data_IF_308413615768
#
_entry.id   IF_308413615768
#
_cell.length_a   1.000
_cell.length_b   1.000
_cell.length_c   1.000
_cell.angle_alpha   90.00
_cell.angle_beta   90.00
_cell.angle_gamma   90.00
#
_symmetry.space_group_name_H-M   'P 1'
#
loop_
_entity.id
_entity.type
_entity.pdbx_description
1 polymer ?
#
# COMPACT_ATOMS: atom_id res chain seq x y z
N UNK A 1 -20.08 -14.58 17.63
CA UNK A 1 -18.90 -13.82 16.89
C UNK A 1 -19.61 -13.18 15.41
N UNK A 2 -19.16 -11.63 15.36
CA UNK A 2 -19.47 -10.81 14.52
C UNK A 2 -19.59 -11.33 12.76
N UNK A 3 -20.57 -11.54 12.58
CA UNK A 3 -20.91 -12.03 10.90
C UNK A 3 -20.23 -10.67 9.89
N UNK A 4 -20.37 -9.13 10.63
CA UNK A 4 -19.88 -7.84 10.41
C UNK A 4 -18.21 -8.11 9.82
N UNK A 5 -17.46 -9.08 10.40
CA UNK A 5 -15.61 -9.62 10.34
C UNK A 5 -15.61 -10.06 9.12
N UNK A 6 -16.38 -11.63 9.27
CA UNK A 6 -15.92 -12.62 8.39
C UNK A 6 -16.32 -12.85 7.35
N UNK A 7 -17.51 -11.82 6.97
CA UNK A 7 -18.75 -12.09 5.66
C UNK A 7 -17.69 -10.91 4.63
N UNK A 8 -17.39 -10.09 5.27
CA UNK A 8 -16.51 -9.09 4.28
C UNK A 8 -15.12 -9.66 3.75
N UNK A 9 -14.07 -10.21 4.74
CA UNK A 9 -13.52 -10.84 4.11
C UNK A 9 -13.55 -11.87 3.15
N UNK A 10 -14.57 -12.92 3.32
CA UNK A 10 -15.10 -14.21 2.30
C UNK A 10 -15.31 -13.54 1.14
N UNK A 11 -16.29 -12.77 1.15
CA UNK A 11 -16.97 -11.98 -0.18
C UNK A 11 -15.59 -11.61 -0.83
N UNK A 12 -15.00 -10.60 -0.45
CA UNK A 12 -13.88 -9.81 -1.31
C UNK A 12 -12.40 -11.25 -1.46
N UNK A 13 -12.09 -12.29 -0.32
CA UNK A 13 -11.50 -13.32 -1.47
C UNK A 13 -12.25 -13.80 -2.40
N UNK A 14 -13.13 -14.13 -2.25
CA UNK A 14 -13.88 -14.39 -3.12
C UNK A 14 -13.92 -14.10 -4.56
N UNK A 15 -14.50 -12.46 -4.51
CA UNK A 15 -14.50 -12.10 -5.54
C UNK A 15 -13.17 -12.11 -6.32
N UNK A 16 -11.97 -11.94 -5.39
CA UNK A 16 -10.59 -11.40 -5.98
C UNK A 16 -10.14 -13.14 -6.33
N UNK A 17 -10.74 -14.04 -6.18
CA UNK A 17 -10.26 -15.10 -5.93
C UNK A 17 -10.95 -15.46 -7.77
N UNK A 18 -11.99 -15.23 -8.39
CA UNK A 18 -12.66 -15.12 -9.40
C UNK A 18 -12.43 -14.09 -10.54
N UNK A 19 -11.94 -13.31 -9.93
CA UNK A 19 -11.57 -11.86 -10.79
C UNK A 19 -10.19 -12.91 -11.27
N UNK A 20 -9.02 -13.29 -10.78
CA UNK A 20 -7.92 -13.81 -11.12
C UNK A 20 -7.44 -14.21 -12.51
N UNK A 21 -8.49 -15.21 -12.28
CA UNK A 21 -8.16 -16.06 -14.05
C UNK A 21 -9.14 -15.44 -14.74
N UNK A 22 -9.97 -14.67 -14.44
CA UNK A 22 -10.57 -13.15 -15.93
C UNK A 22 -9.33 -12.43 -16.06
N UNK A 23 -8.86 -11.54 -15.43
CA UNK A 23 -8.08 -9.84 -15.20
C UNK A 23 -6.65 -10.92 -16.24
N UNK A 24 -6.06 -11.51 -15.13
CA UNK A 24 -5.05 -11.79 -15.50
C UNK A 24 -4.24 -12.21 -17.41
N UNK A 25 -5.42 -12.82 -17.97
CA UNK A 25 -4.94 -13.54 -19.19
C UNK A 25 -5.37 -11.92 -20.19
N UNK A 26 -6.22 -11.30 -19.50
CA UNK A 26 -7.05 -10.20 -20.25
C UNK A 26 -5.36 -8.87 -20.45
N UNK A 27 -4.76 -8.72 -18.85
CA UNK A 27 -3.71 -7.96 -18.72
C UNK A 27 -2.46 -8.57 -19.54
N UNK A 28 -2.30 -9.87 -19.41
CA UNK A 28 -1.34 -10.10 -20.52
C UNK A 28 -1.71 -10.17 -21.72
N UNK A 29 -2.48 -10.12 -22.44
CA UNK A 29 -2.64 -9.48 -23.91
C UNK A 29 -2.36 -8.18 -24.24
N UNK A 30 -2.78 -7.33 -23.23
CA UNK A 30 -2.44 -6.02 -23.27
C UNK A 30 -0.91 -5.63 -23.34
N UNK A 31 -0.09 -6.39 -22.46
CA UNK A 31 1.23 -6.36 -22.06
C UNK A 31 1.70 -7.22 -23.37
N UNK A 32 1.38 -7.79 -24.16
CA UNK A 32 2.27 -7.87 -25.93
C UNK A 32 2.91 -6.66 -26.66
N UNK A 33 4.30 -6.48 -26.06
CA UNK A 33 5.90 -5.58 -26.49
C UNK A 33 6.62 -5.22 -25.64
N UNK A 34 6.14 -5.38 -24.24
CA UNK A 34 6.93 -4.75 -23.50
C UNK A 34 8.33 -5.87 -22.93
N UNK A 35 9.26 -4.82 -23.30
CA UNK A 35 10.72 -5.25 -22.57
C UNK A 35 11.10 -4.59 -21.24
N UNK A 36 11.88 -5.17 -20.49
CA UNK A 36 11.92 -4.53 -19.09
C UNK A 36 13.69 -3.86 -19.33
N UNK A 37 13.74 -3.24 -18.54
CA UNK A 37 15.09 -2.41 -18.92
C UNK A 37 15.74 -3.21 -18.35
N UNK A 38 17.65 -3.09 -18.96
CA UNK A 38 18.32 -4.47 -18.77
C UNK A 38 19.18 -4.20 -17.72
N UNK A 39 18.80 -2.72 -16.70
CA UNK A 39 19.50 -2.50 -15.71
C UNK A 39 19.39 -3.00 -14.30
N UNK A 40 18.37 -4.06 -14.32
CA UNK A 40 18.10 -4.60 -13.11
C UNK A 40 18.89 -6.07 -12.62
N UNK A 41 18.66 -6.55 -11.32
CA UNK A 41 18.94 -7.89 -10.74
C UNK A 41 18.73 -8.83 -11.64
N UNK A 42 20.01 -9.82 -12.51
CA UNK A 42 20.08 -10.57 -13.52
C UNK A 42 18.48 -11.99 -13.61
N UNK A 43 17.72 -11.95 -12.02
CA UNK A 43 16.89 -12.98 -11.80
C UNK A 43 15.61 -11.90 -11.88
N UNK A 44 15.50 -10.72 -12.20
CA UNK A 44 14.07 -10.10 -12.39
C UNK A 44 14.36 -10.35 -14.34
N UNK A 45 15.21 -11.04 -14.97
CA UNK A 45 15.09 -11.24 -16.63
C UNK A 45 14.36 -12.34 -16.82
N UNK A 46 14.08 -13.03 -15.95
CA UNK A 46 12.84 -14.52 -15.71
C UNK A 46 11.48 -13.81 -15.92
N UNK A 47 11.19 -12.97 -14.90
CA UNK A 47 10.15 -12.05 -14.91
C UNK A 47 9.59 -11.96 -16.66
N UNK A 48 10.26 -11.49 -17.45
CA UNK A 48 9.53 -11.30 -18.54
C UNK A 48 8.25 -12.09 -18.91
N UNK A 49 7.07 -10.96 -19.71
CA UNK A 49 6.05 -11.83 -19.87
C UNK A 49 4.93 -11.60 -17.99
N UNK A 50 5.28 -11.27 -17.14
CA UNK A 50 4.13 -11.41 -16.27
C UNK A 50 3.38 -9.80 -16.27
N UNK A 51 2.33 -10.07 -16.87
CA UNK A 51 1.44 -8.93 -16.69
C UNK A 51 1.44 -8.41 -15.28
N UNK A 52 1.51 -6.78 -15.41
CA UNK A 52 1.46 -5.82 -14.26
C UNK A 52 -0.23 -5.22 -14.54
N UNK A 53 -0.48 -4.47 -13.57
CA UNK A 53 -1.93 -3.46 -13.60
C UNK A 53 -2.79 -4.80 -12.35
N UNK A 54 -2.34 -5.80 -11.79
CA UNK A 54 -2.98 -6.75 -10.77
C UNK A 54 -3.91 -5.85 -9.87
N UNK A 55 -2.91 -5.25 -8.88
CA UNK A 55 -3.90 -4.08 -8.84
C UNK A 55 -5.44 -4.31 -8.87
N UNK A 56 -6.06 -4.11 -9.96
CA UNK A 56 -7.37 -4.11 -10.79
C UNK A 56 -7.65 -5.19 -9.53
N UNK A 57 -7.66 -6.33 -9.62
CA UNK A 57 -8.28 -7.50 -8.97
C UNK A 57 -8.60 -7.29 -7.23
N UNK A 58 -8.07 -7.02 -7.14
CA UNK A 58 -7.99 -6.67 -4.89
C UNK A 58 -8.73 -5.14 -4.73
N UNK A 59 -8.54 -4.36 -5.87
CA UNK A 59 -9.25 -2.96 -5.50
C UNK A 59 -10.65 -3.03 -5.95
N UNK A 60 -11.30 -3.88 -7.38
CA UNK A 60 -12.65 -4.06 -7.31
C UNK A 60 -13.25 -5.06 -6.22
N UNK A 61 -12.69 -6.03 -5.82
CA UNK A 61 -13.16 -7.10 -4.74
C UNK A 61 -13.10 -6.16 -3.18
N UNK A 62 -12.12 -4.91 -3.32
CA UNK A 62 -12.44 -4.41 -2.16
C UNK A 62 -13.01 -3.47 -2.04
N UNK A 63 -13.81 -2.87 -3.54
CA UNK A 63 -14.79 -1.97 -3.28
C UNK A 63 -16.04 -2.13 -3.39
N UNK A 64 -16.26 -3.19 -4.38
CA UNK A 64 -17.52 -3.98 -4.17
C UNK A 64 -18.07 -4.62 -3.05
N UNK A 65 -16.99 -5.03 -1.62
CA UNK A 65 -17.63 -5.55 -0.56
C UNK A 65 -17.96 -4.02 0.19
N UNK A 66 -16.92 -3.47 -0.33
CA UNK A 66 -17.05 -1.89 0.92
C UNK A 66 -18.43 -1.12 0.95
N UNK A 67 -19.13 -1.06 -0.47
CA UNK A 67 -20.24 -0.81 -0.70
C UNK A 67 -21.36 -1.59 0.22
N UNK A 68 -21.05 -2.89 0.28
CA UNK A 68 -22.14 -3.11 0.82
C UNK A 68 -22.84 -2.88 2.32
N UNK A 69 -21.65 -2.27 3.08
CA UNK A 69 -21.16 -1.75 4.12
C UNK A 69 -21.44 -0.10 4.45
N UNK A 70 -21.26 0.48 3.35
CA UNK A 70 -21.12 1.80 3.14
C UNK A 70 -22.04 2.79 3.90
N UNK A 71 -23.06 2.32 4.08
CA UNK A 71 -24.55 2.85 4.70
C UNK A 71 -24.51 2.69 6.60
N UNK A 72 -24.49 2.04 6.26
CA UNK A 72 -24.24 1.22 8.20
C UNK A 72 -22.78 2.05 8.74
N UNK A 73 -21.98 2.24 7.69
CA UNK A 73 -20.44 2.01 8.28
C UNK A 73 -19.61 3.54 7.23
N UNK A 74 -20.40 4.77 7.43
CA UNK A 74 -20.08 5.62 6.86
C UNK A 74 -18.48 6.18 6.77
N UNK A 75 -17.67 5.65 7.86
CA UNK A 75 -16.47 6.02 7.91
C UNK A 75 -15.80 5.48 6.47
N UNK A 76 -16.02 4.31 5.91
CA UNK A 76 -15.30 3.91 4.82
C UNK A 76 -15.69 4.26 3.52
N UNK A 77 -16.34 5.85 3.44
CA UNK A 77 -16.02 6.91 2.22
C UNK A 77 -14.75 7.55 2.30
N UNK A 78 -14.24 8.02 3.39
CA UNK A 78 -12.71 9.01 3.54
C UNK A 78 -11.54 7.95 3.05
N UNK A 79 -11.75 6.27 3.72
CA UNK A 79 -10.84 5.53 3.36
C UNK A 79 -11.01 4.91 1.74
N UNK A 80 -11.87 4.99 1.67
CA UNK A 80 -12.27 4.13 -0.20
C UNK A 80 -12.05 5.36 -0.61
N UNK A 81 -11.55 6.50 -0.27
CA UNK A 81 -11.59 7.06 -1.50
C UNK A 81 -10.38 7.94 -1.57
N UNK A 82 -9.59 7.71 -0.45
CA UNK A 82 -7.92 7.57 -0.44
C UNK A 82 -7.49 6.42 -1.38
N UNK A 83 -8.12 4.89 -1.01
CA UNK A 83 -7.51 4.14 -1.54
C UNK A 83 -7.42 4.19 -3.13
N UNK A 84 -9.02 4.62 -3.56
CA UNK A 84 -9.54 4.40 -4.96
C UNK A 84 -8.58 5.55 -5.68
N UNK A 85 -8.79 6.70 -4.83
CA UNK A 85 -7.68 8.43 -5.79
C UNK A 85 -6.36 8.09 -5.68
N UNK A 86 -5.74 7.21 -5.25
CA UNK A 86 -4.54 6.89 -5.36
C UNK A 86 -4.15 5.44 -6.22
N UNK A 87 -5.13 4.82 -6.29
CA UNK A 87 -5.05 3.37 -7.30
C UNK A 87 -5.46 4.25 -8.71
N UNK A 88 -6.21 5.14 -9.06
CA UNK A 88 -6.48 5.83 -10.09
C UNK A 88 -5.01 6.40 -10.50
N UNK A 89 -4.39 7.19 -9.88
CA UNK A 89 -2.82 7.65 -10.13
C UNK A 89 -2.42 6.51 -10.48
N UNK A 90 -2.60 5.62 -9.98
CA UNK A 90 -1.37 4.05 -10.31
C UNK A 90 -1.92 3.85 -11.78
N UNK A 91 -2.96 3.77 -11.79
CA UNK A 91 -3.47 3.34 -13.07
C UNK A 91 -3.27 3.83 -14.27
N UNK A 92 -3.42 5.19 -13.63
CA UNK A 92 -2.85 6.11 -15.47
C UNK A 92 -1.59 6.06 -14.97
N UNK A 93 -0.87 5.74 -14.41
CA UNK A 93 0.49 5.30 -14.74
C UNK A 93 0.81 4.06 -15.06
N UNK A 94 0.67 3.15 -14.60
CA UNK A 94 0.50 1.68 -15.26
C UNK A 94 0.05 1.72 -16.72
N UNK A 95 -1.48 2.55 -17.11
CA UNK A 95 -1.84 2.71 -18.52
C UNK A 95 -0.60 3.44 -19.32
N UNK A 96 -0.52 4.23 -19.01
CA UNK A 96 0.59 4.89 -19.93
C UNK A 96 2.02 4.07 -20.53
N UNK A 97 2.39 3.20 -19.22
CA UNK A 97 3.05 2.61 -19.70
C UNK A 97 3.14 1.48 -20.50
N UNK A 98 1.88 0.54 -20.18
CA UNK A 98 1.36 -0.77 -20.71
C UNK A 98 0.70 -0.43 -21.96
N UNK A 99 -0.24 0.50 -22.11
CA UNK A 99 -1.02 0.55 -23.28
C UNK A 99 -0.71 1.57 -24.39
N UNK A 100 -0.28 2.86 -23.82
CA UNK A 100 0.58 3.94 -24.73
C UNK A 100 2.09 3.74 -24.83
N UNK A 101 2.45 2.71 -23.91
CA UNK A 101 4.12 2.04 -24.57
C UNK A 101 5.15 3.29 -24.10
N UNK A 102 4.77 4.30 -23.03
CA UNK A 102 5.71 5.48 -23.02
C UNK A 102 6.50 4.95 -21.53
N UNK A 103 7.94 4.94 -22.16
CA UNK A 103 8.99 4.18 -21.41
C UNK A 103 8.67 5.44 -19.80
N UNK A 104 8.02 5.98 -19.50
CA UNK A 104 8.08 7.30 -18.42
C UNK A 104 7.07 7.28 -17.56
N UNK A 105 6.07 6.53 -17.92
CA UNK A 105 4.80 7.34 -17.28
C UNK A 105 3.97 8.26 -17.41
N UNK A 106 4.04 8.22 -16.06
CA UNK A 106 3.80 9.89 -15.53
C UNK A 106 4.97 10.43 -15.46
N UNK A 107 5.01 11.78 -15.47
CA UNK A 107 6.72 12.48 -15.15
C UNK A 107 6.75 12.29 -13.76
N UNK A 108 7.61 12.19 -12.76
CA UNK A 108 7.40 12.44 -11.28
C UNK A 108 6.85 13.39 -10.90
N UNK A 109 6.86 15.19 -11.60
CA UNK A 109 6.20 15.84 -10.88
C UNK A 109 4.54 15.93 -11.12
N UNK A 110 3.90 15.43 -12.54
CA UNK A 110 2.88 15.04 -12.31
C UNK A 110 2.17 14.16 -11.52
N UNK A 111 2.93 12.89 -11.10
CA UNK A 111 2.38 11.93 -10.04
C UNK A 111 2.24 12.55 -8.96
N UNK A 112 3.69 13.43 -8.48
CA UNK A 112 3.42 14.18 -7.18
C UNK A 112 2.25 15.27 -7.30
N UNK A 113 1.44 15.88 -8.27
CA UNK A 113 0.79 17.46 -8.14
C UNK A 113 -0.50 16.39 -8.21
N UNK A 114 -0.81 15.23 -8.37
CA UNK A 114 -1.81 14.27 -8.58
C UNK A 114 -2.37 13.78 -7.35
N UNK A 115 -1.12 13.33 -6.20
CA UNK A 115 -0.91 12.85 -4.49
C UNK A 115 -1.39 13.55 -3.88
N UNK A 116 -0.51 15.01 -4.34
CA UNK A 116 -1.21 16.32 -2.99
C UNK A 116 -2.21 16.73 -3.53
N UNK A 117 -3.44 16.63 -4.80
CA UNK A 117 -4.71 17.12 -5.09
C UNK A 117 -5.86 16.14 -3.75
N UNK A 118 -5.36 14.51 -4.30
CA UNK A 118 -5.80 13.83 -3.80
C UNK A 118 -6.05 13.54 -2.12
N UNK A 119 -4.84 13.83 -1.74
CA UNK A 119 -4.24 14.13 -0.16
C UNK A 119 -5.22 15.47 0.41
N UNK A 120 -4.81 16.77 -0.32
CA UNK A 120 -5.54 17.97 -0.35
C UNK A 120 -7.21 17.92 -0.10
N UNK A 121 -7.80 17.00 -1.07
CA UNK A 121 -9.26 16.73 -0.94
C UNK A 121 -9.82 15.94 0.47
N UNK A 122 -9.15 15.01 0.61
CA UNK A 122 -9.29 13.72 1.77
C UNK A 122 -8.94 14.54 2.97
N UNK A 123 -7.73 15.81 3.23
CA UNK A 123 -7.63 16.94 4.61
C UNK A 123 -8.74 17.54 4.64
N UNK A 124 -9.37 17.94 3.39
CA UNK A 124 -10.06 19.18 2.82
C UNK A 124 -11.85 18.35 3.62
N UNK A 125 -11.96 16.78 3.46
CA UNK A 125 -13.36 15.84 3.88
C UNK A 125 -12.84 16.26 5.51
N UNK A 126 -11.76 15.64 6.01
CA UNK A 126 -11.12 15.36 7.34
C UNK A 126 -12.03 16.39 8.29
N UNK A 127 -11.52 17.48 7.82
CA UNK A 127 -11.27 19.21 8.66
C UNK A 127 -12.63 19.31 8.41
N UNK A 128 -13.72 19.45 7.96
CA UNK A 128 -14.93 20.10 7.53
C UNK A 128 -16.34 19.13 7.38
N UNK A 129 -15.91 17.97 7.16
CA UNK A 129 -17.28 17.02 7.33
C UNK A 129 -17.00 16.12 7.96
N UNK A 130 -15.76 15.58 8.23
CA UNK A 130 -15.98 14.56 9.04
C UNK A 130 -16.30 14.98 10.90
N UNK A 131 -16.43 13.95 12.09
CA UNK A 131 -16.17 14.40 13.22
C UNK A 131 -14.58 13.93 13.78
N UNK A 132 -14.18 13.65 12.98
CA UNK A 132 -12.43 13.09 12.95
C UNK A 132 -11.77 13.86 12.98
N UNK A 133 -11.30 14.62 14.78
CA UNK A 133 -10.22 15.56 14.70
C UNK A 133 -8.61 15.29 14.19
N UNK A 134 -8.34 15.93 13.54
CA UNK A 134 -6.68 15.25 13.62
C UNK A 134 -5.81 15.01 14.63
N UNK A 135 -6.12 15.10 15.62
CA UNK A 135 -5.22 14.50 16.76
C UNK A 135 -4.80 13.44 16.39
N UNK A 136 -4.07 12.97 16.71
CA UNK A 136 -2.66 11.55 17.12
C UNK A 136 -2.87 11.38 18.27
N UNK A 137 -3.53 9.78 18.44
CA UNK A 137 -2.90 8.84 19.52
C UNK A 137 -1.09 8.56 19.84
N UNK A 138 -1.02 8.68 20.77
CA UNK A 138 0.64 8.78 21.00
C UNK A 138 0.89 7.35 21.61
N UNK A 139 1.30 6.54 20.64
CA UNK A 139 2.12 4.86 20.69
C UNK A 139 2.77 4.84 22.30
N UNK A 140 2.54 4.15 22.88
CA UNK A 140 2.99 3.47 24.51
C UNK A 140 2.66 4.73 25.47
N UNK A 141 1.44 5.49 25.14
CA UNK A 141 1.12 6.50 26.37
C UNK A 141 -0.42 6.34 26.06
N UNK A 142 -0.38 5.26 26.91
CA UNK A 142 -2.19 4.99 26.72
C UNK A 142 -3.11 6.62 26.64
N UNK A 143 -4.36 6.98 26.18
CA UNK A 143 -5.36 8.08 26.91
C UNK A 143 -4.40 9.18 26.34
N UNK A 144 -3.03 9.48 25.69
CA UNK A 144 -3.13 10.77 25.34
C UNK A 144 -3.06 10.81 23.60
N UNK A 145 -3.37 12.20 23.52
CA UNK A 145 -3.54 12.43 22.15
C UNK A 145 -2.46 13.55 21.65
N UNK A 146 -1.49 13.53 20.46
CA UNK A 146 -1.26 15.07 20.29
C UNK A 146 -1.82 15.77 19.16
N UNK A 147 -2.30 16.94 19.77
CA UNK A 147 -2.83 17.91 18.62
C UNK A 147 -1.69 19.30 18.64
N UNK A 148 -1.71 18.95 16.99
CA UNK A 148 -0.82 20.25 16.36
C UNK A 148 -1.30 21.47 15.97
N UNK A 149 -2.63 21.33 16.10
CA UNK A 149 -3.28 22.12 15.58
C UNK A 149 -3.47 22.43 13.99
N UNK A 150 -3.47 23.66 13.56
CA UNK A 150 -3.06 23.65 12.19
C UNK A 150 -2.08 22.92 11.51
N UNK A 151 -0.93 22.93 11.99
CA UNK A 151 0.08 22.16 12.00
C UNK A 151 -0.40 20.07 11.20
N UNK A 152 -1.05 19.83 12.24
CA UNK A 152 -1.49 18.39 11.99
C UNK A 152 -2.15 18.31 10.18
N UNK A 153 -2.48 19.58 9.25
CA UNK A 153 -2.57 19.54 8.20
C UNK A 153 -1.10 19.33 7.11
N UNK A 154 0.19 20.24 7.14
CA UNK A 154 1.08 19.42 6.51
C UNK A 154 1.62 18.40 6.78
N UNK A 155 1.67 17.71 8.41
CA UNK A 155 2.19 16.26 8.80
C UNK A 155 1.21 15.34 8.10
N UNK A 156 -0.24 15.20 7.91
CA UNK A 156 -0.86 14.45 7.01
C UNK A 156 -0.58 14.34 5.51
N UNK A 157 -0.21 15.52 4.93
CA UNK A 157 0.23 15.63 3.89
C UNK A 157 1.51 14.94 3.42
N UNK A 158 2.57 14.88 4.69
CA UNK A 158 3.88 14.47 4.70
C UNK A 158 3.38 12.87 5.11
N UNK A 159 2.58 12.49 6.09
CA UNK A 159 2.79 10.65 6.69
C UNK A 159 1.63 10.13 5.29
N UNK A 160 0.47 10.77 4.31
CA UNK A 160 0.07 10.13 3.30
C UNK A 160 1.04 10.09 2.42
N UNK A 161 1.32 11.19 2.15
CA UNK A 161 2.50 10.84 0.76
C UNK A 161 3.71 9.87 0.91
N UNK A 162 4.09 9.89 2.40
CA UNK A 162 5.15 9.00 2.66
C UNK A 162 4.92 7.51 2.54
N UNK A 163 3.56 7.31 3.30
CA UNK A 163 3.60 6.01 2.84
C UNK A 163 3.15 5.62 1.97
N UNK A 164 2.14 6.42 0.61
CA UNK A 164 2.26 6.01 -0.40
C UNK A 164 2.96 5.67 -1.27
N UNK A 165 4.07 6.66 -1.60
CA UNK A 165 5.44 6.25 -1.88
C UNK A 165 6.13 4.96 -0.91
N UNK A 166 6.31 4.70 0.16
CA UNK A 166 6.48 3.71 1.00
C UNK A 166 6.29 2.07 0.31
N UNK A 167 4.93 1.73 0.02
CA UNK A 167 4.27 1.20 -0.09
C UNK A 167 4.83 0.59 -2.17
N UNK A 168 4.27 1.77 -2.39
CA UNK A 168 5.04 1.59 -3.93
C UNK A 168 6.43 1.34 -4.55
N UNK A 169 7.12 2.04 -3.19
CA UNK A 169 9.10 1.19 -3.21
C UNK A 169 8.62 -0.24 -2.78
N UNK A 170 7.96 -0.50 -1.70
CA UNK A 170 8.11 -2.35 -1.40
C UNK A 170 7.48 -3.05 -2.13
N UNK A 171 6.68 -2.40 -3.90
CA UNK A 171 6.47 -3.84 -4.53
C UNK A 171 7.36 -3.87 -5.63
N UNK A 172 8.56 -4.25 -4.94
CA UNK A 172 9.61 -4.78 -6.14
C UNK A 172 9.99 -5.70 -6.07
N UNK A 173 9.44 -7.05 -5.11
CA UNK A 173 9.42 -8.22 -5.10
C UNK A 173 7.82 -9.12 -5.12
N UNK A 174 8.08 -10.10 -6.01
CA UNK A 174 6.73 -10.99 -5.96
C UNK A 174 6.25 -11.33 -4.59
N UNK A 175 4.71 -10.75 -4.41
CA UNK A 175 3.88 -10.49 -3.18
C UNK A 175 4.33 -10.28 -1.72
N UNK A 176 6.07 -9.14 -1.99
CA UNK A 176 6.60 -8.46 -0.72
C UNK A 176 5.58 -7.46 -0.08
N UNK A 177 4.87 -6.44 -1.13
CA UNK A 177 4.21 -5.27 -0.55
C UNK A 177 2.42 -5.79 -0.36
N UNK A 178 2.12 -6.87 -0.71
CA UNK A 178 0.63 -8.23 -0.72
C UNK A 178 1.28 -8.38 0.77
N UNK A 179 1.97 -9.06 1.33
CA UNK A 179 1.96 -9.53 2.49
C UNK A 179 2.31 -8.55 3.35
N UNK A 180 3.20 -7.75 3.33
CA UNK A 180 3.30 -6.89 4.46
C UNK A 180 1.85 -6.19 4.27
N UNK A 181 1.31 -5.30 3.64
CA UNK A 181 0.11 -5.02 3.81
C UNK A 181 -1.10 -5.54 4.15
N UNK A 182 -1.18 -7.09 3.74
CA UNK A 182 -2.03 -7.88 4.36
C UNK A 182 -1.86 -7.79 5.94
N UNK A 183 -0.69 -8.18 6.19
CA UNK A 183 -0.70 -7.97 7.61
C UNK A 183 -0.98 -6.85 8.70
N UNK A 184 -0.65 -5.46 7.77
CA UNK A 184 -1.05 -4.26 8.31
C UNK A 184 -2.48 -4.00 8.28
N UNK A 185 -2.79 -4.87 7.53
CA UNK A 185 -4.45 -4.59 7.30
C UNK A 185 -5.16 -5.12 8.04
N UNK A 186 -4.62 -6.59 8.47
CA UNK A 186 -4.95 -7.38 10.02
C UNK A 186 -4.99 -6.62 11.23
N UNK A 187 -3.44 -5.79 11.20
CA UNK A 187 -3.26 -5.20 12.75
C UNK A 187 -4.79 -3.80 12.85
N UNK A 188 -5.27 -3.26 11.83
CA UNK A 188 -6.02 -2.13 11.46
C UNK A 188 -7.36 -2.99 11.90
N UNK A 189 -8.04 -3.81 11.37
CA UNK A 189 -8.47 -4.91 11.87
C UNK A 189 -8.78 -5.03 13.03
N UNK A 190 -7.68 -5.90 13.81
CA UNK A 190 -8.03 -5.96 15.27
C UNK A 190 -8.23 -4.70 15.64
N UNK A 191 -7.62 -4.02 15.80
CA UNK A 191 -7.89 -2.91 16.08
C UNK A 191 -9.30 -2.04 16.17
N UNK A 192 -9.56 -2.46 14.93
CA UNK A 192 -10.94 -1.42 14.89
C UNK A 192 -11.84 -2.17 15.50
N UNK A 193 -11.61 -3.21 15.46
CA UNK A 193 -12.97 -3.82 15.98
C UNK A 193 -12.96 -3.60 17.72
N UNK A 194 -11.85 -3.25 18.28
CA UNK A 194 -11.64 -3.34 19.84
C UNK A 194 -12.12 -1.78 20.23
N UNK A 195 -12.11 -0.83 19.08
CA UNK A 195 -11.93 0.50 19.52
C UNK A 195 -13.32 0.56 18.70
N UNK A 196 -14.25 -0.10 18.18
CA UNK A 196 -15.60 0.33 17.05
C UNK A 196 -15.47 1.51 16.38
N UNK A 197 -14.60 1.50 15.78
CA UNK A 197 -14.30 2.90 14.69
C UNK A 197 -14.92 2.89 13.24
N UNK A 198 -15.45 2.34 13.27
CA UNK A 198 -16.61 2.05 11.78
C UNK A 198 -15.92 1.53 10.75
N UNK A 199 -14.33 1.26 10.65
CA UNK A 199 -13.99 1.08 9.22
C UNK A 199 -13.39 -0.45 9.34
N UNK A 200 -14.04 -1.13 10.17
CA UNK A 200 -13.93 -2.67 10.41
C UNK A 200 -14.43 -3.63 9.12
N UNK A 201 -15.73 -3.19 8.12
CA UNK A 201 -15.93 -3.88 6.75
C UNK A 201 -14.80 -3.45 5.99
N UNK A 202 -14.22 -2.55 5.47
CA UNK A 202 -13.06 -2.32 4.65
C UNK A 202 -12.18 -2.95 5.57
N UNK A 203 -11.38 -2.68 6.48
CA UNK A 203 -10.00 -3.35 6.53
C UNK A 203 -10.25 -4.93 6.25
N UNK A 204 -11.53 -5.93 6.77
CA UNK A 204 -11.86 -6.82 6.50
C UNK A 204 -11.72 -7.26 4.86
N UNK A 205 -12.47 -6.32 4.11
CA UNK A 205 -12.33 -6.13 2.91
C UNK A 205 -10.92 -6.30 2.38
N UNK A 206 -9.93 -5.59 2.80
CA UNK A 206 -8.74 -5.42 1.89
C UNK A 206 -7.95 -6.54 2.56
N UNK A 207 -8.18 -7.44 3.79
CA UNK A 207 -7.27 -8.41 4.14
C UNK A 207 -8.20 -9.85 3.27
N UNK A 208 -9.35 -9.92 3.15
CA UNK A 208 -9.81 -10.72 2.04
C UNK A 208 -9.14 -10.84 0.90
N UNK A 209 -9.29 -9.63 0.22
CA UNK A 209 -9.07 -9.20 -0.97
C UNK A 209 -7.45 -9.46 -1.63
N UNK A 210 -6.67 -9.00 -0.91
CA UNK A 210 -5.09 -9.03 -0.63
C UNK A 210 -5.10 -10.69 -0.25
N UNK A 211 -5.69 -11.92 0.75
CA UNK A 211 -5.22 -12.96 0.61
C UNK A 211 -5.54 -13.38 -0.86
N UNK A 212 -6.67 -13.12 -1.72
CA UNK A 212 -7.13 -13.64 -2.99
C UNK A 212 -6.11 -13.42 -4.00
N UNK A 213 -5.89 -12.03 -3.73
CA UNK A 213 -4.63 -11.74 -4.62
C UNK A 213 -3.19 -12.45 -4.63
N UNK A 214 -3.23 -12.47 -3.52
CA UNK A 214 -1.37 -13.27 -3.09
C UNK A 214 -1.54 -14.55 -3.89
N UNK A 215 -2.88 -15.70 -4.26
CA UNK A 215 -2.72 -16.60 -4.99
C UNK A 215 -2.41 -16.38 -5.92
N UNK A 216 -1.99 -15.38 -6.58
CA UNK A 216 -1.17 -14.89 -7.69
C UNK A 216 -0.38 -14.45 -7.85
N UNK A 217 0.16 -13.19 -6.82
CA UNK A 217 0.89 -12.83 -6.71
C UNK A 217 2.47 -13.28 -5.85
N UNK A 218 2.28 -14.24 -5.12
CA UNK A 218 3.57 -14.67 -4.75
C UNK A 218 4.54 -15.62 -5.72
N UNK A 219 5.68 -15.23 -5.05
CA UNK A 219 6.73 -16.19 -6.38
C UNK A 219 6.45 -17.62 -6.59
N UNK A 220 6.92 -17.99 -7.93
CA UNK A 220 6.53 -16.97 -8.90
C UNK A 220 5.69 -16.45 -9.39
N UNK A 221 5.33 -15.34 -9.28
CA UNK A 221 4.38 -14.23 -9.29
C UNK A 221 3.36 -14.46 -10.84
N UNK A 222 1.93 -15.14 -10.70
CA UNK A 222 1.47 -14.67 -12.21
C UNK A 222 1.04 -13.56 -12.67
N UNK A 223 1.04 -12.35 -11.77
CA UNK A 223 0.49 -11.23 -11.59
C UNK A 223 1.16 -10.01 -11.17
N UNK A 224 1.48 -9.13 -11.63
CA UNK A 224 2.20 -7.45 -10.52
C UNK A 224 0.99 -6.97 -10.11
N UNK A 225 1.20 -6.39 -8.69
CA UNK A 225 -0.12 -5.32 -8.89
C UNK A 225 0.03 -4.00 -9.66
N UNK A 226 1.54 -3.40 -10.00
CA UNK A 226 1.68 -2.29 -10.16
C UNK A 226 1.76 -1.08 -9.61
N UNK A 227 1.41 -0.30 -9.71
CA UNK A 227 1.23 1.22 -9.53
C UNK A 227 -0.05 1.48 -8.74
N UNK A 228 -0.62 0.75 -10.04
CA UNK A 228 -2.26 0.48 -9.39
C UNK A 228 -2.41 -0.02 -8.25
N UNK A 229 -1.60 -0.99 -7.97
CA UNK A 229 -2.17 -1.80 -6.75
C UNK A 229 -1.32 -1.20 -5.27
N UNK A 230 0.18 -0.79 -5.67
CA UNK A 230 0.77 0.04 -4.42
C UNK A 230 0.65 1.08 -3.83
N UNK A 231 -0.03 2.08 -4.77
CA UNK A 231 -0.66 3.41 -4.61
C UNK A 231 -1.80 3.23 -3.79
N UNK A 232 -2.46 2.34 -4.36
CA UNK A 232 -3.80 2.22 -3.54
C UNK A 232 -3.37 1.83 -2.35
N UNK A 233 -2.92 0.51 -2.21
CA UNK A 233 -2.44 0.00 -0.50
C UNK A 233 -1.99 1.57 0.06
N UNK A 234 -0.67 1.47 -0.03
CA UNK A 234 -0.72 3.14 0.79
C UNK A 234 -1.82 4.15 0.94
N UNK A 235 -2.27 4.36 0.38
CA UNK A 235 -3.88 5.22 1.04
C UNK A 235 -5.01 4.79 1.30
N UNK A 236 -4.83 3.28 1.48
CA UNK A 236 -5.18 2.34 2.37
C UNK A 236 -5.32 2.31 3.86
N UNK A 237 -4.02 2.39 4.03
CA UNK A 237 -2.97 3.04 4.76
C UNK A 237 -2.93 3.81 6.02
N UNK A 238 -2.96 4.96 4.67
CA UNK A 238 -3.07 6.30 5.50
C UNK A 238 -4.27 6.47 5.58
N UNK A 239 -5.32 6.09 4.92
CA UNK A 239 -6.72 6.74 5.46
C UNK A 239 -7.51 5.88 6.12
N UNK A 240 -6.64 4.21 6.87
CA UNK A 240 -7.44 3.86 8.17
C UNK A 240 -6.75 4.58 9.28
N UNK A 241 -5.31 4.83 8.93
CA UNK A 241 -4.66 5.10 9.97
C UNK A 241 -5.10 6.62 10.45
N UNK A 242 -5.91 7.50 10.01
CA UNK A 242 -6.28 8.90 9.83
C UNK A 242 -7.49 9.18 10.53
N UNK A 243 -8.13 7.82 9.40
CA UNK A 243 -9.99 7.81 10.36
C UNK A 243 -9.87 7.49 12.04
N UNK A 244 -8.70 6.60 12.17
CA UNK A 244 -8.65 6.31 13.35
C UNK A 244 -7.79 6.58 14.54
N UNK A 245 -7.22 7.71 13.81
CA UNK A 245 -6.67 8.85 14.98
C UNK A 245 -5.36 8.03 15.21
N UNK A 246 -4.94 7.55 14.33
CA UNK A 246 -3.67 6.59 14.17
C UNK A 246 -2.09 6.94 13.31
N UNK A 247 -2.40 7.66 13.12
CA UNK A 247 -1.76 8.13 12.18
C UNK A 247 0.56 7.77 12.50
N UNK A 248 0.03 8.50 13.97
CA UNK A 248 1.77 7.77 14.57
C UNK A 248 2.15 6.39 14.46
N UNK A 249 1.10 5.41 14.29
CA UNK A 249 0.97 4.43 14.34
C UNK A 249 1.59 3.37 13.00
N UNK A 250 1.65 4.68 12.37
CA UNK A 250 2.18 4.11 10.69
C UNK A 250 3.86 3.54 10.70
N UNK A 251 4.32 4.43 11.65
CA UNK A 251 6.07 4.71 11.83
C UNK A 251 5.93 3.16 12.60
N UNK A 252 5.62 2.44 13.41
CA UNK A 252 5.53 0.97 13.88
C UNK A 252 5.11 0.15 12.69
N UNK A 253 3.85 -0.24 12.61
CA UNK A 253 3.56 -1.15 11.85
C UNK A 253 3.80 -1.34 10.14
N UNK A 254 3.92 0.24 9.97
CA UNK A 254 4.56 0.28 8.43
C UNK A 254 6.10 0.97 8.68
N UNK A 255 6.80 0.47 9.25
CA UNK A 255 8.44 0.00 9.40
C UNK A 255 8.90 0.35 8.19
N UNK A 256 8.66 -1.21 7.39
CA UNK A 256 8.92 -1.74 6.06
C UNK A 256 8.93 -0.45 5.31
N UNK A 257 7.74 -0.18 4.91
CA UNK A 257 7.58 1.25 3.74
C UNK A 257 8.35 2.18 4.49
N UNK A 258 8.76 2.55 5.79
CA UNK A 258 9.89 3.62 5.89
C UNK A 258 11.02 3.27 5.51
N UNK A 259 11.55 2.24 5.93
CA UNK A 259 13.00 1.69 5.68
C UNK A 259 12.83 2.01 4.13
N UNK A 260 11.95 1.36 3.32
CA UNK A 260 11.70 1.35 1.81
C UNK A 260 12.40 3.07 1.64
N UNK A 261 11.32 3.96 1.44
CA UNK A 261 11.45 5.39 1.06
C UNK A 261 12.84 5.54 1.74
N UNK A 262 13.12 5.78 2.70
CA UNK A 262 14.11 5.86 3.35
C UNK A 262 15.70 5.78 2.88
N UNK A 263 15.44 4.17 2.46
CA UNK A 263 16.41 3.65 1.72
C UNK A 263 17.14 4.42 0.36
N UNK A 264 15.78 4.44 -0.17
CA UNK A 264 15.53 5.13 -1.70
C UNK A 264 16.39 7.19 -1.22
N UNK A 265 15.38 7.46 -0.33
CA UNK A 265 16.02 8.90 -0.07
C UNK A 265 18.11 9.18 0.19
N UNK A 266 17.98 8.26 1.22
CA UNK A 266 19.29 7.84 1.73
C UNK A 266 20.36 7.83 0.35
N UNK A 267 20.06 6.96 -0.30
CA UNK A 267 20.89 6.35 -1.61
C UNK A 267 21.02 7.46 -2.39
N UNK A 268 20.22 8.40 -2.67
CA UNK A 268 20.15 9.05 -3.60
C UNK A 268 20.96 10.27 -3.40
N UNK A 269 20.21 10.93 -2.36
CA UNK A 269 20.95 12.20 -1.53
C UNK A 269 22.60 11.99 -1.43
N UNK A 270 23.13 10.96 -1.07
CA UNK A 270 24.20 10.41 -0.39
C UNK A 270 24.91 9.95 -2.30
N UNK A 271 24.26 9.58 -2.86
CA UNK A 271 25.17 9.56 -4.61
C UNK A 271 25.28 10.52 -5.46
N UNK A 272 24.21 11.53 -4.82
CA UNK A 272 24.76 13.07 -5.33
C UNK A 272 25.63 13.36 -4.92
N UNK A 273 25.43 13.86 -3.36
CA UNK A 273 26.80 14.58 -2.70
C UNK A 273 28.25 14.01 -2.41
N UNK A 274 28.03 12.87 -3.12
CA UNK A 274 29.80 12.09 -3.33
C UNK A 274 29.92 11.66 -4.40
N UNK A 275 29.37 12.57 -5.37
CA UNK A 275 29.64 12.02 -7.11
C UNK A 275 29.53 10.77 -7.18
N UNK A 276 28.56 9.50 -6.81
CA UNK A 276 28.57 8.27 -7.48
C UNK A 276 28.83 7.29 -5.94
N UNK A 277 29.36 7.52 -5.18
CA UNK A 277 29.65 6.82 -4.12
C UNK A 277 28.26 6.16 -3.70
N UNK A 278 28.16 4.92 -3.35
CA UNK A 278 26.75 4.55 -2.71
C UNK A 278 27.05 3.62 -1.16
N UNK A 279 25.81 3.88 -0.35
CA UNK A 279 25.64 3.43 0.62
C UNK A 279 25.07 1.78 1.06
N UNK A 280 24.37 1.90 -0.32
CA UNK A 280 23.35 0.17 -0.19
C UNK A 280 23.97 -0.17 -2.22
N UNK A 281 24.14 -1.38 -1.92
CA UNK A 281 24.16 -1.77 -3.03
C UNK A 281 23.61 -1.25 -4.27
N UNK A 282 22.36 -1.32 -3.80
CA UNK A 282 21.07 -1.29 -4.46
C UNK A 282 19.95 -0.53 -3.37
N UNK A 283 19.16 0.52 -4.10
CA UNK A 283 17.96 1.02 -3.17
C UNK A 283 16.59 1.00 -4.03
N UNK A 284 15.54 0.80 -4.11
CA UNK A 284 15.20 0.28 -2.36
C UNK A 284 15.70 -1.39 -2.17
N UNK A 285 15.79 -1.39 -0.40
CA UNK A 285 16.57 -1.50 0.29
C UNK A 285 16.79 -3.13 0.38
N UNK A 286 15.20 -3.74 0.01
CA UNK A 286 15.28 -5.19 -0.66
C UNK A 286 16.32 -5.15 -1.44
N UNK A 287 16.37 -4.90 -2.85
CA UNK A 287 17.17 -5.31 -3.50
C UNK A 287 18.90 -5.50 -2.99
N UNK A 288 18.78 -4.05 -1.95
CA UNK A 288 20.39 -4.53 -1.51
C UNK A 288 20.96 -6.10 -0.68
N UNK A 289 19.42 -6.41 -0.31
CA UNK A 289 19.43 -8.09 0.38
C UNK A 289 19.96 -9.04 -0.70
N UNK A 290 18.98 -8.67 -1.97
CA UNK A 290 18.91 -10.00 -3.24
C UNK A 290 20.44 -9.65 -3.29
N UNK A 291 21.00 -8.52 -3.88
CA UNK A 291 22.62 -8.16 -3.89
C UNK A 291 23.78 -9.08 -2.78
N UNK A 292 23.40 -8.82 -1.76
CA UNK A 292 23.91 -9.86 -0.42
C UNK A 292 23.63 -11.32 -0.53
N UNK A 293 23.14 -11.87 -1.53
CA UNK A 293 22.80 -13.57 -1.52
C UNK A 293 21.70 -13.66 -1.38
N UNK A 294 20.20 -13.19 -0.70
CA UNK A 294 19.62 -13.69 -0.52
C UNK A 294 18.01 -14.06 -1.39
N UNK A 295 17.42 -15.18 -1.55
CA UNK A 295 16.70 -15.43 -2.55
C UNK A 295 15.38 -13.98 -1.99
N UNK A 296 14.41 -13.97 -2.87
CA UNK A 296 13.52 -13.09 -2.98
C UNK A 296 12.36 -14.05 -2.14
N UNK A 297 12.11 -14.94 -2.09
CA UNK A 297 11.27 -16.02 -0.57
C UNK A 297 11.75 -15.57 0.76
N UNK A 298 13.20 -15.56 0.93
CA UNK A 298 13.38 -15.10 1.71
C UNK A 298 13.71 -13.53 2.66
N UNK A 299 13.38 -12.47 1.51
CA UNK A 299 13.74 -11.32 1.95
C UNK A 299 11.84 -10.65 2.42
N UNK A 300 10.97 -11.35 0.91
CA UNK A 300 9.44 -11.29 1.51
C UNK A 300 9.33 -11.86 2.69
N UNK A 301 9.39 -13.13 2.99
CA UNK A 301 9.29 -13.92 4.60
C UNK A 301 10.16 -13.02 5.53
N UNK A 302 11.29 -12.74 5.60
CA UNK A 302 12.31 -11.85 6.97
C UNK A 302 10.88 -10.12 6.90
N UNK A 303 10.46 -9.70 5.56
CA UNK A 303 9.92 -8.53 5.80
C UNK A 303 8.77 -8.89 6.43
N UNK A 304 7.87 -9.35 6.00
CA UNK A 304 6.44 -10.39 6.82
C UNK A 304 7.10 -10.36 8.46
N UNK A 305 8.24 -11.28 8.50
CA UNK A 305 7.85 -11.56 9.96
C UNK A 305 8.05 -10.23 10.72
N UNK A 306 8.61 -9.28 10.62
CA UNK A 306 9.22 -7.95 11.00
C UNK A 306 8.31 -7.01 11.08
N UNK A 307 6.90 -7.26 10.18
CA UNK A 307 6.03 -6.42 9.60
C UNK A 307 5.33 -7.21 11.15
N UNK A 308 4.83 -8.03 11.20
CA UNK A 308 4.30 -8.88 12.02
C UNK A 308 4.55 -8.18 13.56
N UNK A 309 5.95 -9.09 13.99
CA UNK A 309 7.07 -8.44 15.02
C UNK A 309 6.09 -6.77 15.67
N UNK A 310 6.30 -6.05 14.58
CA UNK A 310 5.86 -4.52 14.34
C UNK A 310 4.54 -4.41 14.92
N UNK A 311 3.69 -4.96 14.76
CA UNK A 311 2.27 -5.21 14.42
C UNK A 311 2.04 -5.16 15.96
N UNK A 312 2.35 -6.67 16.28
CA UNK A 312 2.32 -6.91 18.00
C UNK A 312 3.39 -6.01 18.82
N UNK A 313 4.34 -5.10 18.83
CA UNK A 313 4.70 -4.02 19.26
C UNK A 313 3.69 -3.23 19.25
N UNK A 314 3.12 -2.40 18.07
CA UNK A 314 1.80 -1.68 18.49
C UNK A 314 0.95 -2.07 18.91
N UNK A 315 0.16 -3.06 18.73
CA UNK A 315 -0.73 -3.67 20.40
C UNK A 315 -0.03 -3.38 21.22
N UNK A 316 0.85 -3.45 21.82
CA UNK A 316 1.21 -3.44 22.80
C UNK A 316 1.45 -1.64 23.32
N UNK A 317 1.52 -0.67 22.09
CA UNK A 317 1.37 0.61 22.31
C UNK A 317 0.13 1.22 22.32
N UNK A 318 -1.18 0.46 22.63
CA UNK A 318 -2.38 0.94 22.80
C UNK A 318 -2.62 1.40 23.56
#
# INVERSE_FOLDING_TARGET
>A
MEFHVVIPVLISFAISLVLGPIVIPFLRRLKMGQTERELGVQSHLKKNGTPTMGGVIFLIATTVTSLFYIRDYPMIIPVLFLTLGFGLIGFLDDYLKVVLKRSDGLLPWQKMALQIVVTAVFAFYLVNYSNVSLTMKIPFWSGHYLNLGWFAVPVLFFAVIGTVNGVNFTDGLDGLASSVTLIVAVFFTVVSLGMNSGVEPITCAVVGSLMGFLLFNVYPAKVFMGDTGSLALGGFVAGVAYAMHMPLFIILVGLIYLVEVLSVMLQVSYFKATHGKRIFKMAPIHHHFELCGWSETRVVAVFSVVTAIMCLIALLAL
#
